data_IF_306614290043
#
_entry.id   IF_306614290043
#
_cell.length_a   1.000
_cell.length_b   1.000
_cell.length_c   1.000
_cell.angle_alpha   90.00
_cell.angle_beta   90.00
_cell.angle_gamma   90.00
#
_symmetry.space_group_name_H-M   'P 1'
#
loop_
_entity.id
_entity.type
_entity.pdbx_description
1 polymer ?
#
# COMPACT_ATOMS: atom_id res chain seq x y z
N UNK A 1 -20.47 -17.82 -13.65
CA UNK A 1 -19.89 -16.37 -15.14
C UNK A 1 -19.00 -15.81 -14.19
N UNK A 2 -19.47 -15.14 -13.06
CA UNK A 2 -18.02 -14.90 -11.69
C UNK A 2 -17.06 -15.46 -11.98
N UNK A 3 -16.57 -16.79 -11.90
CA UNK A 3 -15.56 -17.70 -11.62
C UNK A 3 -14.65 -17.84 -13.14
N UNK A 4 -15.29 -17.41 -14.33
CA UNK A 4 -14.70 -17.40 -15.58
C UNK A 4 -13.82 -16.00 -16.22
N UNK A 5 -14.66 -15.02 -14.92
CA UNK A 5 -14.00 -13.41 -15.28
C UNK A 5 -13.02 -13.47 -14.53
N UNK A 6 -12.80 -14.42 -13.05
CA UNK A 6 -11.83 -14.28 -12.26
C UNK A 6 -10.47 -15.03 -12.82
N UNK A 7 -11.03 -15.76 -13.68
CA UNK A 7 -9.54 -16.94 -14.08
C UNK A 7 -8.67 -16.05 -14.99
N UNK A 8 -9.10 -14.72 -15.64
CA UNK A 8 -8.81 -13.98 -16.74
C UNK A 8 -8.13 -12.23 -15.89
N UNK A 9 -8.60 -12.22 -14.86
CA UNK A 9 -8.31 -10.71 -14.46
C UNK A 9 -6.66 -10.86 -13.13
N UNK A 10 -6.76 -12.14 -12.58
CA UNK A 10 -5.81 -12.39 -11.45
C UNK A 10 -4.75 -13.36 -12.49
N UNK A 11 -3.42 -12.93 -12.29
CA UNK A 11 -2.45 -13.70 -12.60
C UNK A 11 -1.09 -13.81 -11.99
N UNK A 12 -1.54 -14.82 -10.62
CA UNK A 12 -0.93 -14.57 -9.89
C UNK A 12 0.75 -15.77 -10.20
N UNK A 13 1.95 -15.02 -9.72
CA UNK A 13 2.92 -16.03 -10.06
C UNK A 13 3.06 -17.13 -9.67
N UNK A 14 3.98 -17.57 -9.93
CA UNK A 14 4.92 -19.04 -8.75
C UNK A 14 5.34 -18.45 -7.63
N UNK A 15 5.22 -18.83 -6.40
CA UNK A 15 5.74 -18.16 -5.22
C UNK A 15 7.42 -17.90 -5.50
N UNK A 16 7.68 -16.36 -5.38
CA UNK A 16 8.73 -16.29 -5.42
C UNK A 16 9.61 -16.04 -4.08
N UNK A 17 9.55 -16.68 -3.00
CA UNK A 17 9.45 -16.69 -1.66
C UNK A 17 9.17 -17.84 -1.06
N UNK A 18 9.72 -18.07 0.29
CA UNK A 18 8.81 -18.92 1.82
C UNK A 18 8.82 -18.18 2.90
N UNK A 19 7.92 -18.78 3.88
CA UNK A 19 8.13 -18.25 5.09
C UNK A 19 8.48 -19.30 5.72
N UNK A 20 9.47 -18.70 6.70
CA UNK A 20 10.66 -19.70 7.69
C UNK A 20 10.26 -19.32 9.39
N UNK A 21 9.88 -20.50 10.14
CA UNK A 21 9.65 -19.23 11.75
C UNK A 21 11.46 -19.14 11.79
N UNK A 22 11.30 -17.84 12.61
CA UNK A 22 12.47 -17.70 13.39
C UNK A 22 12.56 -18.77 14.49
N UNK A 23 14.15 -19.17 15.03
CA UNK A 23 14.84 -19.94 15.86
C UNK A 23 14.42 -19.92 17.28
N UNK A 24 13.59 -19.02 17.41
CA UNK A 24 13.25 -18.73 18.85
C UNK A 24 11.19 -18.88 18.73
N UNK A 25 10.99 -19.13 17.89
CA UNK A 25 9.07 -19.68 17.40
C UNK A 25 8.41 -18.96 16.98
N UNK A 26 9.00 -17.29 17.89
CA UNK A 26 8.02 -16.11 18.08
C UNK A 26 7.54 -15.35 16.96
N UNK A 27 8.07 -15.86 15.82
CA UNK A 27 7.93 -14.55 14.47
C UNK A 27 8.47 -16.06 13.27
N UNK A 28 8.10 -15.17 11.97
CA UNK A 28 8.30 -15.51 10.77
C UNK A 28 9.00 -14.60 10.11
N UNK A 29 9.48 -14.94 9.40
CA UNK A 29 10.83 -14.05 8.14
C UNK A 29 10.05 -14.59 6.41
N UNK A 30 10.43 -13.62 5.94
CA UNK A 30 10.00 -13.80 4.25
C UNK A 30 11.59 -14.21 4.13
N UNK A 31 11.83 -15.08 3.14
CA UNK A 31 13.10 -15.91 2.43
C UNK A 31 12.71 -15.60 1.16
N UNK A 32 13.65 -14.73 0.30
CA UNK A 32 13.56 -14.83 -1.17
C UNK A 32 14.18 -16.25 -1.78
N UNK A 33 13.15 -16.67 -2.91
CA UNK A 33 13.95 -17.19 -3.93
C UNK A 33 14.60 -16.86 -5.14
N UNK A 34 16.14 -16.44 -5.08
CA UNK A 34 16.71 -15.83 -5.74
C UNK A 34 16.64 -16.26 -7.38
N UNK A 35 15.93 -17.60 -7.27
CA UNK A 35 16.25 -18.76 -8.58
C UNK A 35 15.07 -18.15 -9.48
N UNK A 36 13.64 -17.88 -8.61
CA UNK A 36 12.50 -16.88 -9.21
C UNK A 36 12.59 -15.50 -9.43
N UNK A 37 13.47 -14.52 -9.13
CA UNK A 37 13.97 -13.76 -9.16
C UNK A 37 15.13 -13.13 -9.79
N UNK A 38 15.13 -13.67 -11.25
CA UNK A 38 16.04 -13.60 -12.19
C UNK A 38 16.96 -11.87 -12.32
N UNK A 39 16.30 -10.64 -12.23
CA UNK A 39 16.56 -9.66 -11.98
C UNK A 39 16.87 -8.73 -10.86
N UNK A 40 17.21 -9.50 -9.72
CA UNK A 40 17.31 -9.32 -8.47
C UNK A 40 18.66 -9.97 -8.38
N UNK A 41 19.91 -8.81 -8.78
CA UNK A 41 21.30 -9.07 -8.81
C UNK A 41 22.12 -9.06 -7.96
N UNK A 42 21.35 -8.11 -6.71
CA UNK A 42 22.06 -7.80 -5.47
C UNK A 42 21.11 -7.46 -4.29
N UNK A 43 20.85 -8.50 -3.39
CA UNK A 43 19.86 -8.84 -2.33
C UNK A 43 21.32 -8.88 -1.23
N UNK A 44 21.68 -7.74 -0.62
CA UNK A 44 22.56 -7.44 0.29
C UNK A 44 21.89 -8.48 1.78
N UNK A 45 22.30 -9.36 2.11
CA UNK A 45 21.96 -10.33 2.81
C UNK A 45 20.22 -10.52 3.39
N UNK A 46 20.17 -11.70 4.33
CA UNK A 46 18.70 -11.99 4.16
C UNK A 46 18.03 -10.89 4.85
N UNK A 47 17.16 -9.66 4.05
CA UNK A 47 16.91 -8.52 4.90
C UNK A 47 15.52 -9.26 5.92
N UNK A 48 16.12 -8.82 6.90
CA UNK A 48 14.76 -9.39 8.27
C UNK A 48 13.45 -9.16 8.05
N UNK A 49 13.07 -9.48 7.00
CA UNK A 49 11.59 -8.91 6.86
C UNK A 49 10.19 -9.57 7.90
N UNK A 50 9.85 -8.86 8.74
CA UNK A 50 8.30 -9.61 9.44
C UNK A 50 7.71 -10.50 8.29
N UNK A 51 7.27 -11.80 8.27
CA UNK A 51 6.42 -11.93 7.86
C UNK A 51 5.14 -12.81 8.38
N UNK A 52 4.08 -12.86 8.19
CA UNK A 52 3.25 -13.55 9.25
C UNK A 52 2.01 -14.13 8.71
N UNK A 53 0.95 -14.95 9.19
CA UNK A 53 -0.41 -15.02 8.29
C UNK A 53 -1.10 -14.20 9.24
N UNK A 54 -2.36 -13.88 8.70
CA UNK A 54 -3.75 -13.66 9.17
C UNK A 54 -5.05 -14.44 8.35
N UNK A 55 -6.09 -14.43 8.84
CA UNK A 55 -7.21 -15.12 8.53
C UNK A 55 -8.24 -14.23 8.31
N UNK A 56 -8.61 -14.16 7.19
CA UNK A 56 -9.83 -13.28 6.74
C UNK A 56 -11.52 -13.81 7.24
N UNK A 57 -12.02 -12.95 6.75
CA UNK A 57 -13.22 -12.74 7.35
C UNK A 57 -14.32 -14.17 6.05
N UNK A 58 -13.43 -14.53 5.31
CA UNK A 58 -13.61 -15.52 4.17
C UNK A 58 -13.02 -16.47 4.50
N UNK A 59 -12.21 -16.28 5.32
CA UNK A 59 -11.57 -18.30 5.66
C UNK A 59 -10.33 -18.31 4.83
N UNK A 60 -9.67 -17.50 4.00
CA UNK A 60 -8.53 -17.59 3.41
C UNK A 60 -7.33 -17.38 4.76
N UNK A 61 -6.68 -17.79 4.62
CA UNK A 61 -4.83 -17.75 5.40
C UNK A 61 -4.01 -17.29 3.96
N UNK A 62 -4.01 -15.81 4.75
CA UNK A 62 -3.11 -15.24 3.68
C UNK A 62 -1.61 -14.82 4.51
N UNK A 63 -0.52 -14.10 3.40
CA UNK A 63 1.25 -13.76 4.51
C UNK A 63 0.87 -12.30 3.96
N UNK A 64 1.37 -12.02 5.22
CA UNK A 64 1.28 -10.63 5.37
C UNK A 64 3.06 -10.33 5.43
N UNK A 65 3.69 -9.18 4.99
CA UNK A 65 4.57 -8.93 5.51
C UNK A 65 5.24 -7.27 5.91
N UNK A 66 5.80 -7.29 7.17
CA UNK A 66 5.95 -6.04 7.72
C UNK A 66 7.43 -5.26 7.43
N UNK A 67 7.58 -4.17 7.23
CA UNK A 67 8.99 -3.74 6.35
C UNK A 67 8.57 -2.50 7.48
N UNK A 68 9.73 -2.21 8.28
CA UNK A 68 10.07 -1.27 8.95
C UNK A 68 10.34 -0.05 8.46
N UNK A 69 10.75 1.31 8.82
CA UNK A 69 10.98 2.96 8.13
C UNK A 69 12.25 2.61 8.09
N UNK A 70 13.23 1.81 8.66
CA UNK A 70 14.86 2.15 7.96
C UNK A 70 15.40 0.91 7.16
N UNK A 71 14.17 0.18 6.61
CA UNK A 71 14.35 -0.40 5.87
C UNK A 71 14.28 -2.13 5.71
N UNK A 72 14.96 -2.07 7.45
CA UNK A 72 14.89 -3.62 7.46
C UNK A 72 16.06 -4.19 8.64
N UNK A 73 15.82 -3.65 10.14
CA UNK A 73 16.75 -4.15 11.17
C UNK A 73 15.73 -4.23 12.34
N UNK A 74 14.47 -4.82 12.32
CA UNK A 74 13.94 -5.31 13.87
C UNK A 74 15.40 -5.56 14.76
N UNK A 75 15.91 -5.02 15.64
CA UNK A 75 17.03 -5.98 16.39
C UNK A 75 16.32 -6.58 17.58
N UNK A 76 16.79 -7.67 17.90
CA UNK A 76 16.43 -8.38 18.84
C UNK A 76 16.11 -8.07 19.59
N UNK A 77 14.98 -8.09 20.10
CA UNK A 77 14.24 -6.84 21.34
C UNK A 77 14.81 -7.89 22.64
N UNK A 78 15.74 -7.99 23.19
CA UNK A 78 16.91 -9.09 24.34
C UNK A 78 16.07 -9.47 25.60
N UNK A 79 14.29 -9.31 25.37
CA UNK A 79 13.38 -8.77 26.73
C UNK A 79 12.09 -10.30 26.28
N UNK A 80 12.45 -11.21 27.34
CA UNK A 80 11.79 -12.29 27.39
C UNK A 80 10.04 -11.77 28.18
N UNK A 81 9.57 -10.82 27.54
CA UNK A 81 8.59 -10.54 28.34
C UNK A 81 7.25 -10.00 27.37
N UNK A 82 7.44 -9.92 26.27
CA UNK A 82 6.78 -9.55 24.97
C UNK A 82 7.37 -10.03 23.67
N UNK A 83 6.83 -11.39 22.94
CA UNK A 83 7.02 -11.57 21.67
C UNK A 83 5.57 -10.84 21.01
N UNK A 84 4.71 -9.67 21.61
CA UNK A 84 3.81 -9.33 21.23
C UNK A 84 3.90 -7.94 21.29
N UNK A 85 5.17 -7.17 21.51
CA UNK A 85 5.85 -5.79 21.13
C UNK A 85 6.59 -5.60 19.94
N UNK A 86 6.01 -5.74 19.09
CA UNK A 86 6.78 -5.48 17.68
C UNK A 86 6.63 -3.69 17.55
N UNK A 87 7.15 -3.39 18.76
CA UNK A 87 7.11 -1.57 18.85
C UNK A 87 8.55 -1.58 17.42
N UNK A 88 7.84 -1.00 16.45
CA UNK A 88 9.18 -0.10 15.60
C UNK A 88 10.06 0.96 16.23
N UNK A 89 11.40 0.48 16.24
CA UNK A 89 12.46 1.15 16.68
C UNK A 89 12.71 2.97 16.44
N UNK A 90 11.55 2.77 15.56
CA UNK A 90 11.80 4.21 14.96
C UNK A 90 10.37 4.98 14.90
N UNK A 91 9.97 5.99 15.38
CA UNK A 91 8.65 6.36 15.27
C UNK A 91 8.14 6.99 13.96
N UNK A 92 7.77 6.22 13.21
CA UNK A 92 7.85 6.61 11.68
C UNK A 92 6.59 7.26 11.81
N UNK A 93 6.07 8.34 11.22
CA UNK A 93 4.66 9.12 11.10
C UNK A 93 4.03 8.85 10.90
N UNK A 94 3.84 8.14 9.61
CA UNK A 94 2.84 6.80 8.98
C UNK A 94 3.50 5.60 9.01
N UNK A 95 1.99 4.31 8.42
CA UNK A 95 2.31 2.86 8.02
C UNK A 95 1.36 3.44 6.73
N UNK A 96 2.34 2.42 5.90
CA UNK A 96 1.66 2.41 4.68
C UNK A 96 0.94 1.09 4.68
N UNK A 97 0.11 1.06 4.20
CA UNK A 97 -1.02 -0.19 3.85
C UNK A 97 -0.83 -0.50 2.58
N UNK A 98 0.36 -1.43 1.94
CA UNK A 98 0.49 -1.35 0.66
C UNK A 98 -0.96 -2.81 -0.33
N UNK A 99 -0.98 -2.81 -1.01
CA UNK A 99 -1.80 -3.21 -2.28
C UNK A 99 -0.94 -3.08 -3.20
N UNK A 100 -0.52 -4.90 -3.40
CA UNK A 100 0.35 -4.79 -4.23
C UNK A 100 -0.37 -4.90 -6.05
N UNK A 101 0.17 -5.04 -7.02
CA UNK A 101 -0.16 -4.86 -8.60
C UNK A 101 -0.63 -6.13 -8.79
N UNK A 102 -0.65 -6.77 -9.84
CA UNK A 102 -1.36 -8.21 -10.52
C UNK A 102 0.02 -8.48 -11.11
N UNK A 103 0.21 -9.95 -11.21
CA UNK A 103 1.64 -10.61 -11.54
C UNK A 103 2.75 -10.68 -10.61
N UNK A 104 2.68 -10.11 -9.80
CA UNK A 104 3.03 -10.06 -8.63
C UNK A 104 3.09 -10.47 -7.04
N UNK A 105 3.73 -10.71 -6.50
CA UNK A 105 4.22 -10.92 -5.08
C UNK A 105 4.69 -10.76 -4.38
N UNK A 106 4.63 -10.88 -2.86
CA UNK A 106 4.95 -10.51 -1.62
C UNK A 106 6.69 -10.32 -1.84
N UNK A 107 7.72 -11.30 -2.11
CA UNK A 107 8.77 -11.52 -2.79
C UNK A 107 9.69 -10.99 -3.65
N UNK A 108 8.70 -10.86 -4.81
CA UNK A 108 9.03 -9.56 -6.25
C UNK A 108 9.05 -8.51 -5.88
N UNK A 109 7.84 -8.27 -4.81
CA UNK A 109 7.67 -6.26 -4.32
C UNK A 109 8.63 -6.64 -3.26
N UNK A 110 9.56 -6.89 -2.29
CA UNK A 110 9.94 -6.75 -1.26
C UNK A 110 11.04 -5.39 -0.95
N UNK A 111 12.45 -5.65 -2.34
CA UNK A 111 13.38 -4.60 -2.35
C UNK A 111 12.64 -3.44 -2.81
N UNK A 112 11.36 -3.41 -3.57
CA UNK A 112 10.87 -1.91 -3.72
C UNK A 112 10.42 -1.53 -2.88
N UNK A 113 9.23 -1.85 -1.41
CA UNK A 113 9.05 -2.15 -0.48
C UNK A 113 9.68 -1.32 0.50
N UNK A 114 11.43 -2.04 1.06
CA UNK A 114 12.30 -1.97 1.40
C UNK A 114 12.74 -0.61 1.05
N UNK A 115 13.49 0.12 -0.10
CA UNK A 115 13.83 1.26 -0.55
C UNK A 115 12.34 2.36 -0.55
N UNK A 116 11.24 1.73 -1.01
CA UNK A 116 10.40 3.21 -0.29
C UNK A 116 9.92 3.25 0.84
N UNK A 117 10.44 2.27 1.66
CA UNK A 117 10.19 2.42 3.24
C UNK A 117 11.37 3.15 3.88
N UNK A 118 12.77 2.68 3.88
CA UNK A 118 14.07 3.61 4.07
C UNK A 118 13.49 5.64 3.25
N UNK A 119 13.27 5.36 2.19
CA UNK A 119 13.77 6.70 1.39
C UNK A 119 12.43 7.81 1.96
N UNK A 120 11.04 6.90 2.12
CA UNK A 120 10.26 8.45 2.95
C UNK A 120 10.24 8.43 4.41
N UNK A 121 10.84 7.28 5.16
CA UNK A 121 11.06 6.72 7.02
C UNK A 121 8.89 6.59 7.11
N UNK A 122 8.89 5.65 6.56
CA UNK A 122 7.47 5.29 6.63
C UNK A 122 7.56 3.41 7.28
N UNK A 123 6.66 3.60 7.96
CA UNK A 123 6.28 1.74 8.13
C UNK A 123 5.78 1.21 6.82
N UNK A 124 5.86 -0.03 6.14
CA UNK A 124 4.83 -0.67 5.27
C UNK A 124 4.39 -1.82 5.89
N UNK A 125 3.02 -2.08 5.28
CA UNK A 125 2.65 -3.66 6.11
C UNK A 125 1.11 -3.85 4.53
N UNK A 126 2.46 -4.54 4.11
CA UNK A 126 1.68 -5.41 2.18
C UNK A 126 1.20 -6.64 2.83
N UNK A 127 0.91 -7.65 2.03
CA UNK A 127 0.17 -8.78 1.99
C UNK A 127 0.22 -9.27 0.45
N UNK A 128 -0.03 -10.68 0.15
CA UNK A 128 -0.72 -11.57 -0.92
C UNK A 128 -1.97 -12.01 -0.80
N UNK A 129 -2.74 -11.48 -1.62
CA UNK A 129 -4.36 -11.72 -1.91
C UNK A 129 -4.34 -12.93 -1.84
N UNK A 130 -5.74 -13.64 -1.72
CA UNK A 130 -6.21 -15.01 -1.92
C UNK A 130 -5.60 -15.26 -3.14
N UNK A 131 -4.77 -16.76 -3.22
CA UNK A 131 -4.31 -17.66 -3.88
C UNK A 131 -3.07 -16.65 -4.85
N UNK A 132 -2.82 -15.99 -4.16
CA UNK A 132 -1.01 -15.28 -4.59
C UNK A 132 -0.48 -15.84 -3.52
N UNK A 133 1.15 -16.10 -4.12
CA UNK A 133 2.14 -16.04 -3.30
C UNK A 133 1.99 -17.82 -2.06
N UNK A 134 1.97 -17.39 -1.22
CA UNK A 134 1.90 -18.58 -0.36
C UNK A 134 0.41 -18.51 0.41
N UNK A 135 -0.35 -17.35 0.11
CA UNK A 135 -1.93 -17.18 0.58
C UNK A 135 -3.26 -18.24 -0.10
N UNK A 136 -3.40 -18.88 0.90
CA UNK A 136 -4.77 -19.95 0.36
C UNK A 136 -5.98 -19.22 0.03
N UNK A 137 -7.12 -19.72 -0.68
CA UNK A 137 -8.08 -19.09 -0.87
C UNK A 137 -8.13 -18.83 -2.69
N UNK A 138 -9.59 -18.70 -3.34
CA UNK A 138 -9.51 -18.64 -4.61
C UNK A 138 -9.58 -17.01 -5.06
N UNK A 139 -9.31 -16.92 -6.42
CA UNK A 139 -9.17 -16.07 -6.76
C UNK A 139 -10.41 -15.16 -7.02
N UNK A 140 -11.29 -14.31 -5.63
CA UNK A 140 -12.57 -13.55 -6.20
C UNK A 140 -12.34 -12.27 -5.46
N UNK A 141 -12.86 -11.33 -6.52
CA UNK A 141 -13.08 -9.72 -6.44
C UNK A 141 -13.40 -9.74 -4.65
N UNK A 142 -14.53 -10.71 -3.87
CA UNK A 142 -14.68 -10.64 -2.86
C UNK A 142 -13.82 -11.05 -2.05
N UNK A 143 -12.62 -11.70 -1.79
CA UNK A 143 -11.86 -12.38 -1.44
C UNK A 143 -10.79 -11.20 -1.24
N UNK A 144 -10.44 -10.40 -2.47
CA UNK A 144 -9.46 -9.59 -2.36
C UNK A 144 -9.62 -8.26 -1.70
N UNK A 145 -11.07 -7.68 -1.32
CA UNK A 145 -11.79 -7.13 -0.27
C UNK A 145 -11.86 -7.56 1.20
N UNK A 146 -11.81 -8.81 0.95
CA UNK A 146 -11.48 -9.16 2.81
C UNK A 146 -10.52 -9.69 2.77
N UNK A 147 -9.29 -9.87 2.18
CA UNK A 147 -8.15 -9.88 2.53
C UNK A 147 -7.57 -8.10 3.21
N UNK A 148 -8.24 -7.33 2.15
CA UNK A 148 -7.20 -6.23 2.70
C UNK A 148 -8.01 -5.72 3.89
N UNK A 149 -9.75 -5.73 4.38
CA UNK A 149 -9.89 -5.74 5.45
C UNK A 149 -9.15 -6.22 6.52
N UNK A 150 -8.90 -7.93 6.60
CA UNK A 150 -8.07 -8.22 7.58
C UNK A 150 -6.77 -7.78 7.95
N UNK A 151 -6.56 -7.37 6.88
CA UNK A 151 -4.87 -6.19 7.13
C UNK A 151 -4.69 -5.06 7.81
N UNK A 152 -5.98 -4.37 6.98
CA UNK A 152 -6.47 -3.48 8.08
C UNK A 152 -6.57 -3.62 9.42
N UNK A 153 -7.50 -4.66 9.68
CA UNK A 153 -7.11 -4.76 10.97
C UNK A 153 -6.42 -5.41 12.08
N UNK A 154 -5.32 -5.98 11.51
CA UNK A 154 -3.76 -5.90 12.04
C UNK A 154 -2.83 -5.35 12.08
N UNK A 155 -3.34 -4.46 11.38
CA UNK A 155 -2.20 -2.86 11.52
C UNK A 155 -3.01 -1.82 12.51
N UNK A 156 -4.51 -2.14 12.28
CA UNK A 156 -4.99 -1.40 13.93
C UNK A 156 -4.93 -2.02 15.28
N UNK A 157 -4.97 -3.46 14.99
CA UNK A 157 -5.08 -4.34 16.27
C UNK A 157 -3.42 -4.70 16.81
N UNK A 158 -2.84 -5.16 15.74
CA UNK A 158 -2.16 -5.94 16.47
C UNK A 158 -0.56 -4.24 16.67
N UNK A 159 -0.77 -3.93 15.51
CA UNK A 159 0.51 -2.55 15.45
C UNK A 159 -0.13 -1.70 15.55
N UNK A 160 -1.51 -1.33 16.65
CA UNK A 160 -1.79 -0.23 17.17
C UNK A 160 -1.75 1.03 15.58
N UNK A 161 -1.86 0.68 14.98
CA UNK A 161 -1.50 2.37 14.51
C UNK A 161 -3.03 2.85 13.78
N UNK A 162 -2.71 4.21 14.75
CA UNK A 162 -4.57 4.79 14.28
C UNK A 162 -4.08 5.37 12.89
N UNK A 163 -5.84 5.64 12.68
CA UNK A 163 -6.19 5.77 11.13
C UNK A 163 -5.66 6.90 10.68
N UNK A 164 -5.36 8.28 11.51
CA UNK A 164 -4.79 9.13 11.66
C UNK A 164 -2.96 9.08 10.73
N UNK A 165 -3.06 8.31 11.61
CA UNK A 165 -1.33 7.87 10.77
C UNK A 165 -1.33 6.47 9.87
N UNK A 166 -2.68 5.94 9.63
CA UNK A 166 -2.45 4.94 8.19
C UNK A 166 -2.63 5.98 6.88
N UNK A 167 -1.99 5.24 5.98
CA UNK A 167 -1.85 5.87 4.38
C UNK A 167 -2.38 4.55 3.80
N UNK A 168 -3.07 4.66 2.29
CA UNK A 168 -3.67 3.57 2.18
C UNK A 168 -2.95 3.74 0.57
N UNK A 169 -2.29 2.55 0.23
CA UNK A 169 -1.48 2.57 -1.17
C UNK A 169 -1.95 2.03 -1.90
N UNK A 170 -2.38 2.02 -3.35
CA UNK A 170 -2.52 0.63 -4.10
C UNK A 170 -1.92 1.23 -5.73
N UNK A 171 -1.27 -0.20 -6.06
CA UNK A 171 -0.68 -0.48 -7.80
C UNK A 171 -1.45 -1.26 -8.72
N UNK A 172 -1.91 -0.72 -9.36
CA UNK A 172 -2.38 -1.05 -10.66
C UNK A 172 -3.89 -2.07 -9.99
N UNK A 173 -3.88 -3.40 -10.07
CA UNK A 173 -5.19 -4.14 -9.23
C UNK A 173 -5.49 -3.64 -8.12
N UNK A 174 -3.92 -3.19 -7.38
CA UNK A 174 -4.31 -3.18 -5.62
C UNK A 174 -5.04 -1.50 -5.74
N UNK A 175 -5.36 -1.25 -6.40
CA UNK A 175 -6.26 -0.03 -6.29
C UNK A 175 -7.57 -0.17 -5.85
N UNK A 176 -8.12 -1.43 -6.32
CA UNK A 176 -9.22 -1.69 -5.77
C UNK A 176 -9.54 -2.00 -4.32
N UNK A 177 -8.91 -3.05 -3.99
CA UNK A 177 -9.48 -2.62 -2.64
C UNK A 177 -8.66 -1.55 -1.58
N UNK A 178 -7.74 -0.71 -2.47
CA UNK A 178 -7.44 0.54 -1.75
C UNK A 178 -8.58 1.00 -1.47
N UNK A 179 -9.56 1.16 -3.20
CA UNK A 179 -10.49 2.38 -2.87
C UNK A 179 -11.46 1.48 -2.05
N UNK A 180 -11.96 0.34 -1.76
CA UNK A 180 -12.99 -0.27 -0.97
C UNK A 180 -12.62 -0.05 0.31
N UNK A 181 -11.22 0.12 0.85
CA UNK A 181 -11.19 0.77 2.48
C UNK A 181 -10.99 1.77 2.60
N UNK A 182 -10.95 2.91 1.53
CA UNK A 182 -10.93 4.37 1.45
C UNK A 182 -12.10 4.59 1.73
N UNK A 183 -13.53 4.11 1.15
CA UNK A 183 -15.07 4.11 1.68
C UNK A 183 -15.33 3.88 2.57
N UNK A 184 -14.27 2.99 3.76
CA UNK A 184 -14.98 2.56 4.65
C UNK A 184 -14.22 3.53 5.75
N UNK A 185 -13.12 4.00 5.87
CA UNK A 185 -12.24 4.50 6.16
C UNK A 185 -11.84 6.12 5.98
N UNK A 186 -11.36 6.49 6.90
CA UNK A 186 -10.80 8.14 6.63
C UNK A 186 -9.26 7.83 7.63
N UNK A 187 -9.09 7.87 6.40
CA UNK A 187 -7.14 7.79 6.64
C UNK A 187 -6.52 8.95 6.34
N UNK A 188 -5.23 9.24 6.79
CA UNK A 188 -4.38 10.29 7.00
C UNK A 188 -3.95 10.87 5.43
N UNK A 189 -4.20 9.81 4.56
CA UNK A 189 -4.01 9.78 3.01
C UNK A 189 -4.09 8.26 2.42
N UNK A 190 -4.42 8.57 0.47
CA UNK A 190 -4.79 7.77 -0.24
C UNK A 190 -3.96 7.81 -1.45
N UNK A 191 -3.15 6.93 -1.73
CA UNK A 191 -1.95 6.90 -3.10
C UNK A 191 -2.75 5.90 -3.75
N UNK A 192 -3.15 6.14 -5.42
CA UNK A 192 -3.68 5.37 -6.41
C UNK A 192 -2.42 5.49 -7.63
N UNK A 193 -1.99 4.61 -7.79
CA UNK A 193 -0.63 4.47 -8.70
C UNK A 193 -1.08 3.43 -9.61
N UNK A 194 -1.71 3.63 -10.99
CA UNK A 194 -2.19 3.70 -12.17
C UNK A 194 -3.27 2.99 -12.07
N UNK A 195 -4.40 3.75 -11.33
CA UNK A 195 -5.75 3.06 -10.78
C UNK A 195 -6.72 2.51 -12.66
N UNK A 196 -7.45 2.18 -11.61
CA UNK A 196 -8.59 1.04 -12.66
C UNK A 196 -9.71 1.54 -12.32
N UNK A 197 -10.99 2.28 -13.08
CA UNK A 197 -11.82 2.48 -13.26
C UNK A 197 -12.80 0.99 -12.73
N UNK A 198 -12.93 0.21 -13.64
CA UNK A 198 -13.87 -0.79 -13.35
C UNK A 198 -12.82 -2.01 -14.41
N UNK A 199 -13.22 -3.18 -14.24
CA UNK A 199 -12.24 -4.68 -14.75
C UNK A 199 -12.93 -4.33 -16.62
N UNK A 200 -14.04 -4.49 -16.40
CA UNK A 200 -14.12 -4.06 -17.97
C UNK A 200 -14.12 -2.98 -18.65
N UNK A 201 -13.54 -1.77 -18.38
CA UNK A 201 -13.21 -0.61 -18.81
C UNK A 201 -11.61 -0.72 -18.92
N UNK A 202 -10.86 -1.65 -18.34
CA UNK A 202 -9.72 -2.04 -18.84
C UNK A 202 -9.61 -2.90 -20.04
N UNK A 203 -10.66 -3.63 -19.95
CA UNK A 203 -10.64 -4.56 -21.61
C UNK A 203 -11.28 -3.86 -22.68
N UNK A 204 -12.15 -2.92 -21.86
CA UNK A 204 -13.10 -1.87 -23.30
C UNK A 204 -12.96 -0.58 -22.67
N UNK A 205 -12.38 0.15 -22.85
CA UNK A 205 -11.85 1.15 -22.51
C UNK A 205 -13.01 2.57 -22.97
N UNK A 206 -13.66 2.64 -23.87
CA UNK A 206 -15.46 3.19 -24.50
C UNK A 206 -15.91 3.22 -23.53
N UNK A 207 -16.32 2.02 -22.69
CA UNK A 207 -17.58 1.87 -22.08
C UNK A 207 -18.27 2.61 -20.81
N UNK A 208 -19.04 3.36 -21.30
CA UNK A 208 -19.72 4.23 -20.45
C UNK A 208 -20.72 4.09 -19.58
N UNK A 209 -21.22 2.76 -19.55
CA UNK A 209 -22.07 1.95 -18.48
C UNK A 209 -21.26 1.06 -17.57
N UNK A 210 -21.74 1.12 -16.41
CA UNK A 210 -21.51 0.12 -15.26
C UNK A 210 -22.33 -0.97 -15.63
N UNK A 211 -21.63 -2.09 -15.20
CA UNK A 211 -22.70 -3.60 -15.44
C UNK A 211 -22.48 -4.21 -13.46
N UNK A 212 -23.92 -4.97 -13.69
CA UNK A 212 -23.89 -5.60 -12.05
C UNK A 212 -22.56 -7.05 -12.17
N UNK A 213 -22.10 -7.36 -13.32
CA UNK A 213 -21.02 -8.43 -13.36
C UNK A 213 -19.88 -7.58 -13.82
N UNK A 214 -19.57 -6.36 -13.71
CA UNK A 214 -18.32 -5.43 -13.80
C UNK A 214 -17.53 -5.84 -12.35
N UNK A 215 -16.20 -6.12 -12.42
CA UNK A 215 -15.67 -6.71 -11.74
C UNK A 215 -14.74 -5.31 -11.06
N UNK A 216 -14.69 -4.74 -9.70
CA UNK A 216 -13.33 -3.92 -9.14
C UNK A 216 -14.22 -2.48 -9.91
N UNK A 217 -15.60 -2.48 -9.72
CA UNK A 217 -16.28 -0.67 -9.73
C UNK A 217 -15.92 0.35 -8.85
N UNK A 218 -14.68 0.67 -9.40
CA UNK A 218 -13.98 1.81 -8.62
C UNK A 218 -14.76 2.87 -8.77
N UNK A 219 -15.01 3.15 -10.21
CA UNK A 219 -15.65 4.42 -10.89
C UNK A 219 -16.84 5.05 -9.83
N UNK A 220 -17.26 3.94 -9.01
CA UNK A 220 -18.91 3.97 -8.38
C UNK A 220 -18.74 4.31 -7.16
N UNK A 221 -17.43 4.28 -6.49
CA UNK A 221 -16.74 3.88 -5.17
C UNK A 221 -15.82 5.66 -4.71
N UNK A 222 -15.44 5.60 -5.67
CA UNK A 222 -14.43 6.78 -5.66
C UNK A 222 -15.17 8.17 -4.94
N UNK A 223 -16.35 8.75 -5.04
CA UNK A 223 -17.32 9.73 -4.39
C UNK A 223 -16.94 9.49 -3.23
N UNK A 224 -16.99 8.25 -2.72
CA UNK A 224 -17.25 8.22 -1.20
C UNK A 224 -15.97 8.24 -0.43
N UNK A 225 -14.64 8.32 -1.32
CA UNK A 225 -13.50 8.53 -0.47
C UNK A 225 -13.19 10.14 0.16
N UNK A 226 -13.24 9.87 1.42
CA UNK A 226 -12.97 11.28 2.23
C UNK A 226 -11.79 11.65 2.42
N UNK A 227 -10.71 10.78 2.72
CA UNK A 227 -8.97 11.27 2.36
C UNK A 227 -9.25 11.65 1.80
N UNK A 228 -7.50 12.89 2.08
CA UNK A 228 -6.88 13.12 0.79
C UNK A 228 -6.61 12.20 -0.42
N UNK A 229 -6.34 12.55 -1.30
CA UNK A 229 -6.01 11.27 -2.00
C UNK A 229 -5.59 11.93 -3.36
N UNK A 230 -3.93 11.20 -3.78
CA UNK A 230 -3.33 11.00 -4.82
C UNK A 230 -3.28 10.04 -5.63
N UNK A 231 -3.66 10.91 -7.07
CA UNK A 231 -3.27 9.69 -8.15
C UNK A 231 -2.23 10.34 -9.03
N UNK A 232 -1.47 9.04 -9.28
CA UNK A 232 -0.31 8.75 -10.21
C UNK A 232 -0.53 7.79 -11.16
N UNK A 233 -0.13 8.67 -12.56
CA UNK A 233 -0.35 7.50 -13.88
C UNK A 233 0.54 8.01 -14.92
N UNK A 234 0.75 7.27 -15.67
CA UNK A 234 1.90 7.16 -16.84
C UNK A 234 0.96 7.35 -17.90
N UNK A 235 1.43 8.74 -18.64
CA UNK A 235 0.98 9.16 -19.54
C UNK A 235 0.83 8.20 -21.28
N UNK A 236 1.68 7.29 -21.05
CA UNK A 236 1.45 5.85 -22.24
C UNK A 236 1.42 4.90 -21.90
N UNK A 237 0.73 4.48 -20.62
CA UNK A 237 0.42 3.26 -19.80
C UNK A 237 -1.03 2.62 -20.58
N UNK A 238 -0.19 1.45 -21.21
CA UNK A 238 -0.66 0.44 -22.62
C UNK A 238 -1.92 -0.62 -21.62
N UNK A 239 -0.96 -0.70 -20.41
CA UNK A 239 -2.47 -1.75 -19.71
C UNK A 239 -3.57 -1.23 -19.34
N UNK A 240 -3.30 0.42 -18.26
CA UNK A 240 -4.08 0.83 -18.45
C UNK A 240 -4.74 2.49 -17.99
N UNK A 241 -5.29 2.94 -19.00
CA UNK A 241 -4.64 3.79 -20.00
C UNK A 241 -5.09 4.85 -19.42
N UNK A 242 -4.87 6.26 -19.05
CA UNK A 242 -4.53 7.70 -18.15
C UNK A 242 -5.73 7.98 -18.32
N UNK A 243 -6.52 7.58 -19.02
CA UNK A 243 -8.04 7.88 -19.14
C UNK A 243 -8.70 7.51 -17.82
N UNK A 244 -8.17 6.05 -17.18
CA UNK A 244 -8.48 5.66 -16.35
C UNK A 244 -8.14 6.88 -14.50
N UNK A 245 -7.22 7.27 -14.39
CA UNK A 245 -6.65 7.71 -13.91
C UNK A 245 -7.57 9.24 -13.55
N UNK A 246 -7.68 10.18 -14.96
CA UNK A 246 -8.37 11.14 -15.19
C UNK A 246 -9.65 11.01 -14.48
N UNK A 247 -10.65 10.37 -15.18
CA UNK A 247 -11.67 10.35 -14.63
C UNK A 247 -12.49 9.58 -13.31
N UNK A 248 -11.09 8.93 -12.37
CA UNK A 248 -11.37 8.84 -11.56
C UNK A 248 -10.82 9.87 -10.48
N UNK A 249 -10.00 10.71 -10.82
CA UNK A 249 -9.00 12.37 -10.09
C UNK A 249 -10.63 13.34 -10.50
N UNK A 250 -11.20 13.37 -11.55
CA UNK A 250 -12.71 14.20 -11.42
C UNK A 250 -13.54 13.96 -10.73
N UNK A 251 -13.09 12.81 -9.74
CA UNK A 251 -14.80 12.53 -9.45
C UNK A 251 -14.41 12.59 -7.95
N UNK A 252 -12.81 12.64 -7.38
CA UNK A 252 -12.26 12.64 -5.72
C UNK A 252 -13.31 13.92 -5.14
N UNK A 253 -13.34 13.90 -3.96
CA UNK A 253 -14.21 14.93 -2.91
C UNK A 253 -12.96 15.70 -2.67
N UNK A 254 -11.83 14.91 -2.31
CA UNK A 254 -10.37 15.90 -1.77
C UNK A 254 -9.38 15.29 -2.79
N UNK A 255 -9.15 15.64 -3.72
CA UNK A 255 -7.89 15.36 -4.54
C UNK A 255 -6.75 16.25 -4.41
N UNK A 256 -5.75 15.41 -4.39
CA UNK A 256 -4.41 16.25 -4.13
C UNK A 256 -3.71 16.21 -5.67
N UNK A 257 -3.10 17.20 -5.50
CA UNK A 257 -1.73 17.44 -6.91
C UNK A 257 -1.67 16.06 -7.61
N UNK A 258 -2.52 15.80 -8.43
CA UNK A 258 -2.13 14.77 -9.16
C UNK A 258 -0.61 14.65 -10.14
N UNK A 259 -0.22 13.25 -10.40
CA UNK A 259 1.05 12.79 -10.88
C UNK A 259 0.54 12.12 -12.14
N UNK A 260 0.71 13.15 -13.10
CA UNK A 260 0.72 12.53 -15.01
C UNK A 260 1.83 12.58 -15.08
N UNK A 261 3.17 11.23 -15.21
CA UNK A 261 4.56 10.91 -15.41
C UNK A 261 4.33 11.27 -17.54
N UNK A 262 5.15 12.19 -18.01
CA UNK A 262 5.11 11.84 -19.40
C UNK A 262 5.97 10.71 -20.02
N UNK A 263 5.31 10.05 -21.07
CA UNK A 263 5.92 9.17 -21.52
C UNK A 263 6.39 7.60 -21.01
N UNK A 264 5.97 7.85 -19.44
CA UNK A 264 6.26 6.48 -18.70
C UNK A 264 4.43 5.33 -19.07
N UNK A 265 5.09 4.06 -19.48
CA UNK A 265 4.14 3.01 -19.21
C UNK A 265 3.33 2.83 -17.83
N UNK A 266 2.80 1.21 -17.78
CA UNK A 266 2.57 0.70 -16.72
C UNK A 266 3.37 0.68 -15.70
N UNK A 267 4.43 -0.25 -16.37
CA UNK A 267 5.02 -0.95 -15.33
C UNK A 267 6.60 -0.06 -15.05
N UNK A 268 7.21 1.40 -15.60
CA UNK A 268 8.31 2.09 -15.82
C UNK A 268 8.52 3.34 -14.89
N UNK A 269 6.81 3.56 -14.26
CA UNK A 269 6.68 5.47 -13.27
C UNK A 269 8.00 5.29 -12.49
N UNK A 270 7.99 4.07 -11.78
CA UNK A 270 8.93 4.37 -10.61
C UNK A 270 10.64 4.24 -10.98
N UNK A 271 11.01 4.41 -12.21
CA UNK A 271 12.14 4.54 -12.85
C UNK A 271 12.76 6.51 -12.97
N UNK A 272 11.20 7.03 -13.10
CA UNK A 272 11.14 8.49 -13.60
C UNK A 272 10.96 9.06 -12.29
N UNK A 273 12.40 10.09 -12.03
CA UNK A 273 12.35 10.73 -10.73
C UNK A 273 11.41 11.61 -9.85
N UNK A 274 10.93 11.83 -11.11
CA UNK A 274 9.09 12.77 -10.77
C UNK A 274 8.03 11.77 -9.55
N UNK A 275 8.35 10.55 -9.99
CA UNK A 275 7.36 9.38 -9.06
C UNK A 275 8.10 9.82 -7.47
N UNK A 276 9.31 9.64 -7.57
CA UNK A 276 9.86 9.75 -5.52
C UNK A 276 9.54 11.36 -5.45
N UNK A 277 9.61 12.59 -6.47
CA UNK A 277 9.77 13.88 -5.45
C UNK A 277 8.15 14.00 -5.60
N UNK A 278 7.35 13.53 -5.92
CA UNK A 278 5.71 13.73 -6.00
C UNK A 278 5.37 13.15 -4.57
N UNK A 279 5.84 11.74 -4.28
CA UNK A 279 5.76 10.92 -2.87
C UNK A 279 6.65 12.11 -2.05
N UNK A 280 7.70 12.66 -2.30
CA UNK A 280 8.10 13.41 -1.11
C UNK A 280 7.56 14.47 -0.70
N UNK A 281 6.95 15.04 -1.71
CA UNK A 281 5.55 16.05 -1.30
C UNK A 281 4.55 15.34 -0.60
N UNK A 282 3.67 14.58 -0.72
CA UNK A 282 2.62 13.86 -0.51
C UNK A 282 3.08 14.06 0.88
N UNK A 283 3.93 13.23 1.90
CA UNK A 283 4.77 12.41 2.45
C UNK A 283 4.98 13.84 3.39
N UNK A 284 5.88 14.47 3.17
CA UNK A 284 6.12 16.01 3.68
C UNK A 284 5.65 17.07 3.69
N UNK A 285 4.66 17.06 2.83
CA UNK A 285 3.95 18.56 2.60
C UNK A 285 2.13 18.20 2.96
N UNK A 286 1.77 17.94 2.01
CA UNK A 286 0.18 16.85 1.69
C UNK A 286 -0.47 17.01 2.90
N UNK A 287 0.34 15.82 3.28
CA UNK A 287 -0.18 15.27 4.95
C UNK A 287 -0.33 15.79 6.05
N UNK A 288 0.36 16.61 6.35
CA UNK A 288 0.53 17.92 7.18
C UNK A 288 -0.29 18.75 7.63
N UNK A 289 -0.23 19.27 6.12
CA UNK A 289 -1.03 20.20 6.05
C UNK A 289 -2.99 20.19 5.96
N UNK A 290 -3.16 18.79 5.71
CA UNK A 290 -4.59 18.34 5.58
C UNK A 290 -4.60 17.84 7.49
N UNK A 291 -3.80 17.66 8.56
CA UNK A 291 -4.00 17.45 9.57
C UNK A 291 -5.02 18.74 10.32
N UNK A 292 -6.41 18.40 11.15
CA UNK A 292 -7.09 19.82 11.71
C UNK A 292 -6.24 20.13 12.79
N UNK A 293 -6.55 21.63 12.42
CA UNK A 293 -5.83 22.69 13.09
C UNK A 293 -5.50 22.40 14.74
N UNK A 294 -6.65 21.85 15.57
CA UNK A 294 -6.36 21.22 16.94
C UNK A 294 -4.86 20.66 17.32
N UNK A 295 -3.93 20.05 16.30
CA UNK A 295 -3.03 19.07 16.63
C UNK A 295 -1.55 19.57 15.89
N UNK A 296 -1.71 21.03 15.67
CA UNK A 296 -0.53 21.60 15.61
C UNK A 296 0.75 21.85 16.51
N UNK A 297 1.49 21.33 17.38
CA UNK A 297 2.80 21.67 18.39
C UNK A 297 2.83 23.12 18.73
N UNK A 298 2.09 23.30 19.36
CA UNK A 298 2.38 25.06 20.19
C UNK A 298 3.65 25.75 20.26
N UNK A 299 4.05 26.11 19.30
CA UNK A 299 5.11 27.02 19.09
C UNK A 299 4.96 27.82 20.31
N UNK A 300 6.22 27.50 21.57
CA UNK A 300 6.48 28.51 22.27
C UNK A 300 6.79 29.72 21.85
N UNK A 301 6.38 30.62 21.38
CA UNK A 301 6.53 32.29 21.34
C UNK A 301 6.67 32.45 22.64
N UNK A 302 7.87 32.42 23.53
CA UNK A 302 8.37 32.94 24.61
C UNK A 302 8.49 34.56 24.12
N UNK A 303 7.55 35.47 24.24
CA UNK A 303 7.71 37.11 24.25
C UNK A 303 8.91 37.18 24.89
N UNK A 304 10.22 37.32 24.51
CA UNK A 304 11.23 38.23 25.04
C UNK A 304 11.11 39.75 25.41
N UNK A 305 9.88 39.69 26.33
CA UNK A 305 10.08 41.50 26.63
C UNK A 305 11.19 42.23 26.71
N UNK A 306 11.69 42.63 26.42
CA UNK A 306 13.03 43.48 27.06
C UNK A 306 12.45 44.76 28.33
N UNK A 307 12.92 44.71 29.12
CA UNK A 307 12.77 45.71 30.52
C UNK A 307 13.85 46.77 29.94
N UNK A 308 13.72 47.39 29.67
CA UNK A 308 14.77 48.93 29.81
C UNK A 308 14.23 49.36 31.03
N UNK A 309 14.99 49.84 31.92
CA UNK A 309 15.77 50.36 33.45
C UNK A 309 16.91 50.71 33.04
N UNK A 310 17.32 52.17 33.23
CA UNK A 310 18.18 53.02 33.36
C UNK A 310 19.30 53.11 32.10
#
# INVERSE_FOLDING_TARGET
>A
MARIVAKYAFYPPRPTYSVVACEDGSSYRLQLDLNALPYISNVSEPSELLAFYTTTQRQSRIVCLYVPSDGGCLSPVSSPRRATAWASSTEAPYTVLFSHGNAVDLGATADFLQEFARRFGVNILSYDYSGYGLSTGDLLESNVYADAEAVMTELRERFNVPLERTILYGQSLGTAPTVELATKYKVAGVVLHSPLMSGLRVVWPNLKTSFCFDAFTNIEKIPKIRSPTLIIHGTADDVIGVNHGRELYSRLPNPLEPLWVGGAGHNDITEFPAYFDRLGRFFQQDLKENLPLDELPSNNISSCSSSKSK
#
